data_IF_522774751886
#
_entry.id   IF_522774751886
#
_cell.length_a   1.000
_cell.length_b   1.000
_cell.length_c   1.000
_cell.angle_alpha   90.00
_cell.angle_beta   90.00
_cell.angle_gamma   90.00
#
_symmetry.space_group_name_H-M   'P 1'
#
loop_
_entity.id
_entity.type
_entity.pdbx_description
1 polymer ?
#
# COMPACT_ATOMS: atom_id res chain seq x y z
N UNK A 1 -18.96 10.07 -17.03
CA UNK A 1 -18.52 9.33 -16.10
C UNK A 1 -19.40 7.81 -15.39
N UNK A 2 -19.08 6.75 -15.12
CA UNK A 2 -19.55 5.77 -15.06
C UNK A 2 -20.04 5.83 -13.64
N UNK A 3 -21.50 5.41 -13.10
CA UNK A 3 -21.23 5.39 -11.53
C UNK A 3 -21.09 3.87 -10.85
N UNK A 4 -20.27 4.31 -9.38
CA UNK A 4 -19.75 3.08 -9.61
C UNK A 4 -20.59 2.51 -8.29
N UNK A 5 -20.89 1.60 -8.00
CA UNK A 5 -21.58 0.91 -6.93
C UNK A 5 -20.83 0.57 -5.74
N UNK A 6 -21.29 0.89 -4.67
CA UNK A 6 -20.74 1.51 -3.37
C UNK A 6 -21.41 0.30 -2.22
N UNK A 7 -21.07 -0.21 -1.11
CA UNK A 7 -21.10 -0.65 0.17
C UNK A 7 -21.32 -2.04 0.00
N UNK A 8 -22.32 -3.10 0.61
CA UNK A 8 -22.98 -4.14 -0.43
C UNK A 8 -22.74 -4.70 -1.65
N UNK A 9 -23.54 -3.41 -2.36
CA UNK A 9 -23.98 -3.88 -3.98
C UNK A 9 -22.27 -4.19 -4.74
N UNK A 10 -21.12 -3.07 -4.00
CA UNK A 10 -19.95 -3.37 -4.40
C UNK A 10 -19.07 -4.24 -4.11
N UNK A 11 -19.32 -4.71 -3.07
CA UNK A 11 -18.76 -6.06 -2.72
C UNK A 11 -19.56 -7.08 -3.13
N UNK A 12 -20.35 -7.65 -3.43
CA UNK A 12 -21.26 -8.36 -4.33
C UNK A 12 -20.75 -8.38 -5.92
N UNK A 13 -20.44 -6.84 -6.32
CA UNK A 13 -20.13 -6.71 -7.63
C UNK A 13 -18.57 -7.85 -7.38
N UNK A 14 -18.06 -7.36 -7.20
CA UNK A 14 -16.70 -7.95 -6.78
C UNK A 14 -16.18 -9.25 -6.32
N UNK A 15 -16.94 -9.60 -5.65
CA UNK A 15 -17.05 -11.38 -5.75
C UNK A 15 -18.08 -12.18 -6.90
N UNK A 16 -18.61 -11.78 -7.39
CA UNK A 16 -19.08 -12.37 -8.89
C UNK A 16 -18.07 -12.34 -9.02
N UNK A 17 -17.33 -11.29 -9.94
CA UNK A 17 -16.28 -10.48 -10.76
C UNK A 17 -14.84 -11.52 -10.98
N UNK A 18 -14.63 -12.00 -9.43
CA UNK A 18 -13.29 -12.51 -9.03
C UNK A 18 -13.51 -14.41 -9.14
N UNK A 19 -14.95 -14.53 -8.94
CA UNK A 19 -15.29 -16.30 -9.02
C UNK A 19 -15.28 -16.27 -10.64
N UNK A 20 -15.08 -15.67 -11.37
CA UNK A 20 -15.51 -15.94 -12.85
C UNK A 20 -14.41 -16.69 -13.15
N UNK A 21 -13.12 -16.42 -12.53
CA UNK A 21 -11.89 -17.04 -12.57
C UNK A 21 -10.99 -17.99 -11.57
N UNK A 22 -12.21 -17.67 -10.67
CA UNK A 22 -12.18 -19.29 -9.22
C UNK A 22 -10.93 -18.56 -8.55
N UNK A 23 -10.86 -17.17 -8.39
CA UNK A 23 -10.05 -16.04 -7.93
C UNK A 23 -8.74 -16.29 -8.30
N UNK A 24 -8.15 -16.34 -9.70
CA UNK A 24 -6.97 -16.59 -10.31
C UNK A 24 -6.44 -15.57 -10.98
N UNK A 25 -5.39 -15.11 -11.04
CA UNK A 25 -4.84 -13.91 -11.54
C UNK A 25 -4.69 -14.48 -13.26
N UNK A 26 -5.60 -13.56 -14.38
CA UNK A 26 -5.81 -14.17 -15.43
C UNK A 26 -4.36 -13.86 -16.42
N UNK A 27 -3.47 -12.78 -16.09
CA UNK A 27 -2.12 -12.39 -16.35
C UNK A 27 -1.20 -13.74 -15.83
N UNK A 28 -1.47 -13.98 -15.01
CA UNK A 28 -0.32 -15.21 -14.00
C UNK A 28 -0.76 -16.56 -15.19
N UNK A 29 -2.21 -16.87 -14.93
CA UNK A 29 -2.63 -18.27 -15.66
C UNK A 29 -2.52 -17.76 -17.04
N UNK A 30 -2.80 -16.80 -18.09
CA UNK A 30 -1.81 -16.87 -19.54
C UNK A 30 -0.45 -17.30 -19.95
N UNK A 31 -0.11 -16.72 -18.30
CA UNK A 31 1.72 -17.29 -18.47
C UNK A 31 2.26 -19.05 -18.30
N UNK A 32 1.12 -19.33 -17.66
CA UNK A 32 0.88 -20.86 -17.21
C UNK A 32 1.06 -20.89 -15.48
N UNK A 33 1.62 -19.99 -14.46
CA UNK A 33 1.36 -19.69 -13.68
C UNK A 33 -0.32 -20.09 -12.45
N UNK A 34 -0.11 -20.26 -11.74
CA UNK A 34 -1.23 -20.23 -10.77
C UNK A 34 -1.33 -19.38 -9.88
N UNK A 35 -1.18 -17.75 -9.41
CA UNK A 35 -1.33 -16.54 -8.18
C UNK A 35 -3.34 -16.46 -8.14
N UNK A 36 -3.09 -15.82 -6.81
CA UNK A 36 -4.32 -15.10 -6.40
C UNK A 36 -4.47 -14.22 -6.77
N UNK A 37 -6.00 -13.46 -7.20
CA UNK A 37 -5.97 -12.46 -7.75
C UNK A 37 -6.50 -11.84 -6.11
N UNK A 38 -5.54 -10.41 -6.16
CA UNK A 38 -6.07 -9.20 -5.19
C UNK A 38 -7.52 -8.43 -5.40
N UNK A 39 -6.94 -8.20 -7.07
CA UNK A 39 -7.89 -6.89 -7.42
C UNK A 39 -8.65 -7.66 -8.72
N UNK A 40 -9.61 -6.57 -9.09
CA UNK A 40 -10.31 -6.68 -10.09
C UNK A 40 -10.33 -5.20 -10.75
N UNK A 41 -9.56 -5.38 -11.89
CA UNK A 41 -8.98 -4.12 -13.03
C UNK A 41 -10.12 -4.06 -13.91
N UNK A 42 -10.14 -2.61 -14.48
CA UNK A 42 -10.63 -2.63 -15.68
C UNK A 42 -9.39 -2.54 -16.45
N UNK A 43 -10.23 -3.18 -17.82
CA UNK A 43 -9.24 -2.99 -18.47
C UNK A 43 -9.24 -1.99 -19.38
N UNK A 44 -9.68 -1.08 -20.22
CA UNK A 44 -9.86 0.46 -19.93
C UNK A 44 -10.43 0.89 -19.00
N UNK A 45 -9.55 1.88 -18.44
CA UNK A 45 -10.19 2.56 -16.87
C UNK A 45 -11.13 3.51 -16.98
N UNK A 46 -11.78 3.42 -15.77
CA UNK A 46 -12.71 4.64 -16.16
C UNK A 46 -12.35 5.57 -16.41
N UNK A 47 -11.25 6.52 -15.50
CA UNK A 47 -10.49 7.64 -15.94
C UNK A 47 -10.08 7.54 -17.90
N UNK A 48 -10.05 6.65 -18.21
CA UNK A 48 -9.72 6.88 -19.93
C UNK A 48 -10.60 6.56 -20.53
N UNK A 49 -12.32 6.76 -20.09
CA UNK A 49 -13.55 6.44 -20.67
C UNK A 49 -14.21 5.10 -21.11
N UNK A 50 -13.61 3.91 -20.01
CA UNK A 50 -13.54 2.57 -19.57
C UNK A 50 -15.16 2.85 -18.76
N UNK A 51 -15.62 1.63 -19.14
CA UNK A 51 -17.14 1.34 -18.15
C UNK A 51 -16.67 0.69 -17.48
N UNK A 52 -18.30 0.41 -16.11
CA UNK A 52 -17.78 -0.08 -15.26
C UNK A 52 -18.55 -1.95 -15.56
N UNK A 53 -18.25 -2.14 -17.07
CA UNK A 53 -19.30 -3.76 -17.31
C UNK A 53 -18.61 -4.62 -16.71
N UNK A 54 -18.46 -6.19 -16.85
CA UNK A 54 -18.06 -7.76 -16.11
C UNK A 54 -16.96 -6.91 -17.22
N UNK A 55 -17.28 -7.30 -18.47
CA UNK A 55 -16.10 -7.55 -19.99
C UNK A 55 -15.21 -6.57 -19.83
N UNK A 56 -15.47 -5.43 -19.64
CA UNK A 56 -14.31 -4.65 -19.01
C UNK A 56 -13.55 -4.91 -18.08
N UNK A 57 -13.85 -6.17 -17.46
CA UNK A 57 -12.68 -6.31 -15.99
C UNK A 57 -11.89 -7.29 -16.04
N UNK A 58 -10.72 -7.45 -15.66
CA UNK A 58 -9.78 -8.58 -15.63
C UNK A 58 -9.35 -8.58 -13.84
N UNK A 59 -9.08 -9.89 -13.09
CA UNK A 59 -8.75 -10.46 -12.18
C UNK A 59 -6.68 -10.11 -11.84
N UNK A 60 -6.60 -9.49 -11.56
CA UNK A 60 -4.99 -9.44 -11.12
C UNK A 60 -4.49 -9.48 -9.55
N UNK A 61 -3.80 -10.69 -9.73
CA UNK A 61 -2.49 -10.10 -8.70
C UNK A 61 -2.05 -8.86 -8.21
N UNK A 62 -1.10 -8.12 -6.84
CA UNK A 62 -0.59 -7.44 -6.76
C UNK A 62 0.32 -6.99 -8.01
N UNK A 63 1.42 -8.00 -7.85
CA UNK A 63 2.43 -7.47 -9.13
C UNK A 63 1.97 -6.93 -10.73
N UNK A 64 1.16 -7.90 -11.24
CA UNK A 64 0.18 -7.81 -12.35
C UNK A 64 -0.59 -6.60 -12.23
N UNK A 65 -1.01 -6.13 -11.70
CA UNK A 65 -1.78 -4.64 -10.88
C UNK A 65 -1.06 -3.41 -11.21
N UNK A 66 0.20 -3.45 -10.36
CA UNK A 66 0.81 -2.88 -10.34
C UNK A 66 1.75 -2.39 -11.57
N UNK A 67 2.25 -3.58 -12.96
CA UNK A 67 2.74 -3.49 -14.00
C UNK A 67 1.33 -2.85 -15.01
N UNK A 68 -0.07 -3.33 -15.10
CA UNK A 68 -0.70 -2.93 -15.41
C UNK A 68 -0.93 -1.14 -15.49
N UNK A 69 -1.30 -0.90 -13.63
CA UNK A 69 -1.29 0.80 -13.63
C UNK A 69 -0.18 1.31 -14.08
N UNK A 70 1.27 0.95 -14.00
CA UNK A 70 2.21 1.39 -14.71
C UNK A 70 2.58 1.69 -16.08
N UNK A 71 1.45 0.64 -16.94
CA UNK A 71 0.90 0.52 -18.56
C UNK A 71 0.21 1.58 -18.93
N UNK A 72 -0.70 2.27 -17.93
CA UNK A 72 -1.79 2.90 -18.25
C UNK A 72 -1.85 3.96 -18.07
N UNK A 73 -1.13 4.47 -16.95
CA UNK A 73 -1.17 5.64 -16.43
C UNK A 73 0.56 6.39 -16.32
N UNK A 74 0.94 5.32 -16.77
CA UNK A 74 2.98 5.56 -16.26
C UNK A 74 3.44 5.40 -14.58
N UNK A 75 4.63 5.73 -14.50
CA UNK A 75 4.90 5.93 -13.17
C UNK A 75 5.42 7.03 -12.76
N UNK A 76 5.60 7.89 -11.88
CA UNK A 76 6.53 9.12 -11.49
C UNK A 76 7.22 8.21 -10.65
N UNK A 77 8.69 8.60 -11.04
CA UNK A 77 9.95 8.05 -10.28
C UNK A 77 9.71 8.39 -8.44
N UNK A 78 9.98 7.37 -7.84
CA UNK A 78 9.63 7.65 -6.22
C UNK A 78 10.35 8.46 -6.12
N UNK A 79 9.98 9.39 -5.20
CA UNK A 79 10.55 10.62 -4.45
C UNK A 79 11.68 9.82 -3.69
N UNK A 80 12.75 10.01 -3.66
CA UNK A 80 14.07 9.23 -3.05
C UNK A 80 14.51 10.05 -1.76
N UNK A 81 13.31 10.78 -1.06
CA UNK A 81 13.67 11.26 0.65
C UNK A 81 12.22 10.52 1.14
N UNK A 82 12.42 9.95 1.95
CA UNK A 82 11.38 9.71 2.95
C UNK A 82 11.82 10.51 4.19
N UNK A 83 10.98 11.34 4.36
CA UNK A 83 10.83 12.20 5.88
C UNK A 83 10.07 13.57 6.06
N UNK A 84 9.65 13.37 7.28
CA UNK A 84 9.18 15.32 7.19
C UNK A 84 9.86 15.96 8.36
N UNK A 85 9.87 17.31 8.03
CA UNK A 85 10.94 18.14 9.21
C UNK A 85 9.81 18.45 10.21
N UNK A 86 10.50 19.15 10.81
CA UNK A 86 10.30 20.03 12.37
C UNK A 86 9.12 21.09 11.69
N UNK A 87 9.32 21.75 10.38
CA UNK A 87 8.34 22.44 10.45
C UNK A 87 6.47 21.82 9.09
N UNK A 88 6.71 20.44 9.41
CA UNK A 88 6.05 19.41 8.59
C UNK A 88 5.90 19.42 7.44
N UNK A 89 7.04 19.86 6.76
CA UNK A 89 6.93 19.56 5.07
C UNK A 89 7.68 18.42 5.15
N UNK A 90 7.59 17.84 3.64
CA UNK A 90 8.77 16.76 3.28
C UNK A 90 10.06 16.88 3.25
N UNK A 91 10.98 15.91 3.47
CA UNK A 91 12.06 16.60 3.47
C UNK A 91 12.64 16.92 2.30
N UNK A 92 12.20 15.98 0.90
CA UNK A 92 12.95 15.42 0.26
C UNK A 92 12.70 16.80 -1.01
N UNK A 93 13.77 17.37 -1.44
CA UNK A 93 13.74 18.53 -2.64
C UNK A 93 12.65 18.35 -3.88
N UNK A 94 12.77 16.95 -4.02
CA UNK A 94 12.14 16.67 -4.99
C UNK A 94 10.30 16.34 -5.05
N UNK A 95 10.22 16.51 -4.08
CA UNK A 95 8.30 16.39 -3.33
C UNK A 95 7.58 17.63 -3.86
N UNK A 96 6.71 16.76 -4.53
CA UNK A 96 5.57 18.17 -5.04
C UNK A 96 5.44 19.29 -4.85
N UNK A 97 5.68 19.20 -3.29
CA UNK A 97 5.27 20.19 -2.82
C UNK A 97 6.78 21.77 -2.11
N UNK A 98 7.39 20.59 -2.43
CA UNK A 98 8.88 21.29 -2.60
C UNK A 98 9.62 22.08 -3.47
N UNK A 99 8.67 21.40 -4.88
CA UNK A 99 8.72 22.07 -5.72
C UNK A 99 8.58 23.74 -6.03
N UNK A 100 9.74 24.12 -7.02
CA UNK A 100 9.07 25.94 -7.50
C UNK A 100 7.93 25.96 -7.81
N UNK A 101 6.96 26.94 -7.60
CA UNK A 101 5.42 27.00 -7.50
C UNK A 101 4.60 26.78 -6.61
N UNK A 102 4.88 26.17 -5.59
CA UNK A 102 4.23 25.75 -4.51
C UNK A 102 4.81 26.55 -3.05
N UNK A 103 6.19 27.24 -3.02
CA UNK A 103 6.72 27.60 -2.18
C UNK A 103 6.00 29.12 -1.98
N UNK A 104 4.77 29.12 -0.64
CA UNK A 104 4.97 30.47 -0.36
C UNK A 104 6.11 31.53 -0.07
N UNK A 105 5.74 32.46 -0.27
CA UNK A 105 6.87 33.53 0.06
C UNK A 105 7.73 33.54 0.90
N UNK A 106 8.60 33.46 1.29
CA UNK A 106 9.35 33.29 2.20
C UNK A 106 9.61 34.43 2.97
N UNK A 107 8.61 34.61 4.26
CA UNK A 107 7.59 35.50 4.60
C UNK A 107 6.97 34.80 6.02
N UNK A 108 7.51 33.69 6.82
CA UNK A 108 7.02 33.90 8.10
C UNK A 108 8.43 33.13 8.53
N UNK A 109 9.33 34.27 9.03
CA UNK A 109 9.74 33.76 10.00
C UNK A 109 9.51 33.08 11.34
N UNK A 110 10.01 32.03 11.38
CA UNK A 110 9.66 31.01 12.79
C UNK A 110 10.34 31.77 13.95
N UNK A 111 9.04 31.88 14.76
CA UNK A 111 9.24 32.97 15.78
C UNK A 111 10.14 32.30 16.62
N UNK A 112 11.29 32.43 16.70
CA UNK A 112 12.17 31.66 17.52
C UNK A 112 11.32 31.54 19.36
N UNK A 113 11.34 30.54 19.75
CA UNK A 113 10.87 31.13 20.87
C UNK A 113 12.72 30.66 21.52
N UNK A 114 13.33 31.59 22.12
CA UNK A 114 14.06 31.70 23.16
C UNK A 114 13.71 31.15 24.12
N UNK A 115 13.94 29.78 24.95
CA UNK A 115 13.53 29.61 26.10
C UNK A 115 14.87 30.09 27.12
N UNK A 116 14.48 31.45 28.06
CA UNK A 116 15.73 31.57 28.73
C UNK A 116 16.22 30.01 29.92
N UNK A 117 16.75 30.23 29.90
CA UNK A 117 17.88 29.44 31.19
C UNK A 117 17.68 28.04 31.53
N UNK A 118 18.25 27.17 31.85
CA UNK A 118 18.60 25.72 32.15
C UNK A 118 19.67 24.86 32.10
N UNK A 119 20.77 24.65 32.46
CA UNK A 119 21.90 23.99 32.49
C UNK A 119 21.86 22.59 33.00
N UNK A 120 21.79 21.81 31.95
CA UNK A 120 21.83 20.32 31.78
C UNK A 120 22.70 19.71 32.14
N UNK A 121 23.14 19.52 33.30
CA UNK A 121 24.83 18.62 33.16
C UNK A 121 24.53 17.06 32.55
N UNK A 122 25.77 17.08 31.70
CA UNK A 122 25.67 15.92 30.49
C UNK A 122 25.51 14.23 31.64
N UNK A 123 24.74 14.06 31.49
CA UNK A 123 24.87 12.24 32.48
C UNK A 123 25.07 11.17 30.85
N UNK A 124 25.74 10.95 30.41
CA UNK A 124 26.25 9.76 29.29
C UNK A 124 25.87 8.87 30.07
N UNK A 125 24.40 8.23 30.55
CA UNK A 125 23.82 6.48 30.26
C UNK A 125 24.49 5.74 29.20
N UNK A 126 25.24 5.30 29.53
CA UNK A 126 25.75 3.79 28.84
C UNK A 126 24.28 2.83 28.12
N UNK A 127 24.17 3.28 27.16
CA UNK A 127 22.99 2.03 26.59
C UNK A 127 23.84 0.37 26.68
N UNK A 128 23.28 -0.71 27.21
CA UNK A 128 23.38 -1.97 27.75
C UNK A 128 23.43 -2.13 26.18
N UNK A 129 23.79 -3.16 25.44
CA UNK A 129 23.46 -4.04 23.95
C UNK A 129 21.63 -4.76 24.83
N UNK A 130 20.94 -4.77 23.85
CA UNK A 130 19.63 -5.62 23.74
C UNK A 130 20.35 -7.09 23.41
N UNK A 131 19.99 -8.27 24.18
CA UNK A 131 20.17 -9.40 23.24
C UNK A 131 19.53 -10.04 22.45
N UNK A 132 19.94 -10.45 21.61
CA UNK A 132 18.88 -11.15 20.31
C UNK A 132 18.20 -11.87 20.63
N UNK A 133 17.40 -11.65 19.91
CA UNK A 133 15.75 -12.89 19.71
C UNK A 133 16.67 -14.00 19.31
N UNK A 134 16.23 -15.04 19.94
CA UNK A 134 16.61 -16.70 19.67
C UNK A 134 14.95 -17.12 19.55
N UNK A 135 14.92 -17.53 18.65
CA UNK A 135 13.46 -17.75 18.12
C UNK A 135 14.20 -19.52 18.10
N UNK A 136 13.22 -19.96 19.83
CA UNK A 136 12.81 -21.76 19.47
C UNK A 136 11.86 -21.99 19.16
N UNK A 137 12.49 -22.94 17.73
CA UNK A 137 11.50 -23.76 17.35
C UNK A 137 10.64 -24.89 18.49
N UNK A 138 9.26 -24.67 18.71
CA UNK A 138 8.28 -25.07 19.89
C UNK A 138 8.01 -25.90 18.18
N UNK A 139 8.40 -27.44 18.47
CA UNK A 139 7.65 -28.50 17.58
C UNK A 139 5.92 -28.17 17.65
N UNK A 140 5.08 -28.11 16.51
CA UNK A 140 4.04 -27.90 16.57
C UNK A 140 3.97 -29.54 16.44
N UNK A 141 3.47 -30.12 17.09
CA UNK A 141 2.59 -31.37 17.55
C UNK A 141 1.60 -31.22 16.43
N UNK A 142 0.87 -31.72 15.44
CA UNK A 142 -0.43 -32.53 14.54
C UNK A 142 -0.95 -33.56 15.32
N UNK A 143 -1.78 -32.56 16.13
CA UNK A 143 -3.21 -33.90 16.90
C UNK A 143 -4.14 -33.71 15.73
N UNK A 144 -3.86 -35.42 15.17
CA UNK A 144 -5.38 -35.58 14.11
C UNK A 144 -6.43 -35.26 14.73
N UNK A 145 -8.00 -34.71 13.96
CA UNK A 145 -8.49 -35.03 14.89
C UNK A 145 -9.55 -35.94 13.91
N UNK A 146 -9.89 -37.06 14.61
CA UNK A 146 -11.07 -37.69 14.31
C UNK A 146 -12.16 -37.60 14.72
N UNK A 147 -13.18 -37.57 13.69
CA UNK A 147 -14.37 -37.03 13.13
C UNK A 147 -15.26 -38.06 14.15
N UNK A 148 -15.97 -37.95 14.87
CA UNK A 148 -16.72 -38.86 15.06
C UNK A 148 -18.11 -39.22 14.25
N UNK A 149 -18.21 -40.50 13.75
CA UNK A 149 -19.36 -40.25 13.25
C UNK A 149 -20.73 -40.70 13.76
N UNK A 150 -21.62 -39.98 12.97
CA UNK A 150 -22.94 -39.87 13.20
C UNK A 150 -23.72 -41.10 13.45
N UNK A 151 -24.03 -42.09 13.76
CA UNK A 151 -24.94 -42.86 13.28
C UNK A 151 -26.40 -42.49 13.14
#
# INVERSE_FOLDING_TARGET
>A
MAERLRGRAGVKQRLRRLARTDGLCERCRAKGNVELAAFVDHIRPLALGGTDDDSNTRNLCGPCHDEVTAEQFGHRAPIEGRGIGADGRPTSADHPWNREGHRPEAGVASMQHTTPGGSKVEGRVARTPTPPFVRTASSFELKSWEHPRRG
#
